data_IF_244121225382
#
_entry.id   IF_244121225382
#
_cell.length_a   1.000
_cell.length_b   1.000
_cell.length_c   1.000
_cell.angle_alpha   90.00
_cell.angle_beta   90.00
_cell.angle_gamma   90.00
#
_symmetry.space_group_name_H-M   'P 1'
#
loop_
_entity.id
_entity.type
_entity.pdbx_description
1 polymer ?
#
# COMPACT_ATOMS: atom_id res chain seq x y z
N UNK A 1 48.07 7.90 47.73
CA UNK A 1 46.72 6.87 48.05
C UNK A 1 46.87 6.19 46.30
N UNK A 2 47.77 5.27 46.01
CA UNK A 2 47.62 4.32 46.19
C UNK A 2 46.46 3.44 45.94
N UNK A 3 46.41 2.83 44.51
CA UNK A 3 46.55 1.36 43.79
C UNK A 3 45.90 0.31 44.17
N UNK A 4 45.39 0.67 42.58
CA UNK A 4 44.91 -0.90 42.47
C UNK A 4 44.27 -1.22 41.08
N UNK A 5 44.64 -1.99 40.01
CA UNK A 5 45.71 -2.83 39.73
C UNK A 5 45.34 -4.13 39.49
N UNK A 6 44.68 -4.59 37.99
CA UNK A 6 44.36 -6.14 37.88
C UNK A 6 44.66 -6.39 36.32
N UNK A 7 45.86 -6.18 35.67
CA UNK A 7 46.13 -6.65 34.75
C UNK A 7 45.48 -7.90 33.70
N UNK A 8 45.39 -7.94 32.76
CA UNK A 8 45.77 -9.29 32.20
C UNK A 8 46.06 -9.37 30.70
N UNK A 9 47.71 -9.36 31.19
CA UNK A 9 48.80 -9.78 29.57
C UNK A 9 48.46 -11.21 29.20
N UNK A 10 47.75 -12.00 28.22
CA UNK A 10 47.84 -13.19 27.62
C UNK A 10 48.13 -12.93 26.35
N UNK A 11 49.58 -13.60 25.64
CA UNK A 11 50.19 -13.92 24.80
C UNK A 11 49.09 -13.97 23.70
N UNK A 12 49.93 -13.73 22.02
CA UNK A 12 49.93 -14.13 20.93
C UNK A 12 49.98 -15.86 21.01
N UNK A 13 48.72 -16.29 20.33
CA UNK A 13 48.69 -17.42 19.10
C UNK A 13 47.65 -17.06 18.57
N UNK A 14 47.83 -16.55 17.23
CA UNK A 14 48.28 -17.84 15.83
C UNK A 14 46.46 -17.79 15.63
N UNK A 15 46.36 -17.05 14.14
CA UNK A 15 45.23 -17.53 13.00
C UNK A 15 44.19 -18.42 13.19
N UNK A 16 42.67 -17.65 13.52
CA UNK A 16 42.00 -18.18 12.28
C UNK A 16 40.44 -17.54 12.97
N UNK A 17 39.70 -17.09 12.06
CA UNK A 17 37.88 -16.22 12.33
C UNK A 17 38.19 -14.97 13.00
N UNK A 18 38.11 -14.32 12.23
CA UNK A 18 37.42 -13.02 11.77
C UNK A 18 36.03 -13.17 11.40
N UNK A 19 35.42 -13.27 12.17
CA UNK A 19 33.92 -13.27 11.26
C UNK A 19 32.49 -13.15 12.72
N UNK A 20 32.90 -13.55 13.66
CA UNK A 20 31.55 -13.56 14.81
C UNK A 20 31.93 -12.91 15.69
N UNK A 21 31.93 -11.47 15.64
CA UNK A 21 32.18 -10.59 16.75
C UNK A 21 31.89 -9.38 16.19
N UNK A 22 31.08 -9.13 15.44
CA UNK A 22 30.55 -7.99 14.93
C UNK A 22 29.57 -7.73 15.49
N UNK A 23 28.19 -8.32 15.30
CA UNK A 23 26.93 -8.47 15.68
C UNK A 23 26.36 -7.82 16.64
N UNK A 24 27.23 -8.10 17.86
CA UNK A 24 26.63 -7.48 19.67
C UNK A 24 26.71 -6.16 19.79
N UNK A 25 27.26 -5.37 19.32
CA UNK A 25 27.83 -4.28 19.54
C UNK A 25 27.23 -3.03 19.07
N UNK A 26 27.07 -3.04 18.35
CA UNK A 26 26.23 -2.24 17.34
C UNK A 26 24.54 -1.96 17.67
N UNK A 27 23.67 -2.70 18.43
CA UNK A 27 22.41 -2.59 19.43
C UNK A 27 22.40 -1.51 20.24
N UNK A 28 23.39 -1.09 20.66
CA UNK A 28 23.42 -0.39 21.84
C UNK A 28 23.73 0.88 21.46
N UNK A 29 24.28 1.65 20.43
CA UNK A 29 23.86 3.08 19.96
C UNK A 29 23.24 3.01 19.12
N UNK A 30 22.00 4.09 19.26
CA UNK A 30 21.34 4.30 18.09
C UNK A 30 22.02 4.85 16.57
N UNK A 31 22.81 4.47 15.87
CA UNK A 31 23.38 5.34 14.44
C UNK A 31 22.85 4.02 13.57
N UNK A 32 21.62 4.41 13.10
CA UNK A 32 21.52 4.09 11.89
C UNK A 32 21.77 4.80 10.71
N UNK A 33 22.63 4.03 10.00
CA UNK A 33 23.64 4.00 8.74
C UNK A 33 22.43 3.73 7.54
N UNK A 34 21.56 4.16 7.27
CA UNK A 34 20.54 3.79 5.92
C UNK A 34 20.19 5.51 5.51
N UNK A 35 20.95 5.46 4.99
CA UNK A 35 21.13 6.92 4.19
C UNK A 35 19.89 7.00 2.69
N UNK A 36 18.92 6.00 2.72
CA UNK A 36 17.59 5.76 1.72
C UNK A 36 16.99 4.35 2.02
N UNK A 37 16.16 4.52 2.78
CA UNK A 37 14.57 4.45 3.55
C UNK A 37 13.79 5.06 3.20
N UNK A 38 13.53 5.31 2.53
CA UNK A 38 12.00 6.08 1.77
C UNK A 38 11.12 4.74 2.19
N UNK A 39 10.30 5.15 3.43
CA UNK A 39 9.47 4.11 4.03
C UNK A 39 8.13 4.56 3.68
N UNK A 40 7.94 5.08 2.31
CA UNK A 40 6.85 5.90 1.36
C UNK A 40 6.02 4.29 1.64
N UNK A 41 5.07 4.06 2.27
CA UNK A 41 4.15 3.18 2.75
C UNK A 41 2.38 3.68 2.76
N UNK A 42 1.81 4.36 2.06
CA UNK A 42 1.31 5.19 1.70
C UNK A 42 0.03 5.38 3.27
N UNK A 43 -0.33 4.24 3.48
CA UNK A 43 -1.12 4.12 5.09
C UNK A 43 -0.66 2.92 6.22
N UNK A 44 0.22 2.78 6.41
CA UNK A 44 0.84 1.76 7.31
C UNK A 44 -0.11 1.94 8.61
N UNK A 45 -1.07 1.35 9.24
CA UNK A 45 -1.64 1.00 10.13
C UNK A 45 -0.46 0.96 11.53
N UNK A 46 -0.21 1.93 12.27
CA UNK A 46 1.16 1.79 13.50
C UNK A 46 0.17 1.59 14.73
N UNK A 47 0.35 0.22 14.99
CA UNK A 47 0.13 -0.18 16.58
C UNK A 47 1.47 0.03 17.32
N UNK A 48 0.86 1.46 18.19
CA UNK A 48 1.08 1.11 19.41
C UNK A 48 2.62 2.04 20.05
N UNK A 49 2.65 3.44 20.28
CA UNK A 49 3.08 4.29 21.60
C UNK A 49 4.12 4.90 21.64
N UNK A 50 4.66 6.06 21.30
CA UNK A 50 5.33 6.77 22.34
C UNK A 50 5.10 8.11 21.98
N UNK A 51 4.77 8.90 23.38
CA UNK A 51 4.42 10.53 23.99
C UNK A 51 6.15 11.19 22.87
N UNK A 52 5.93 11.92 22.28
CA UNK A 52 6.90 13.35 22.08
C UNK A 52 6.53 14.17 21.31
N UNK A 53 6.05 15.50 21.76
CA UNK A 53 5.57 16.34 20.96
C UNK A 53 6.96 17.07 19.84
N UNK A 54 6.25 16.68 18.54
CA UNK A 54 7.47 17.39 17.26
C UNK A 54 6.55 17.72 16.65
N UNK A 55 7.28 19.13 15.76
CA UNK A 55 6.06 20.05 15.20
C UNK A 55 5.01 19.15 14.17
N UNK A 56 4.45 19.85 13.27
CA UNK A 56 3.86 19.19 11.95
C UNK A 56 4.22 19.51 11.03
N UNK A 57 5.55 18.36 10.59
CA UNK A 57 5.52 18.25 9.33
C UNK A 57 4.09 17.32 8.46
N UNK A 58 3.82 17.96 7.85
CA UNK A 58 2.13 17.71 7.09
C UNK A 58 2.90 16.10 6.57
N UNK A 59 2.76 15.01 7.27
CA UNK A 59 2.79 13.62 6.69
C UNK A 59 1.06 13.49 5.66
N UNK A 60 0.95 14.39 4.47
CA UNK A 60 0.04 14.53 3.68
C UNK A 60 -0.26 13.02 3.10
N UNK A 61 0.60 12.13 3.42
CA UNK A 61 0.25 11.32 2.52
C UNK A 61 -1.11 10.22 2.71
N UNK A 62 -1.96 10.61 3.65
CA UNK A 62 -3.01 9.27 4.21
C UNK A 62 -3.55 10.28 5.14
N UNK A 63 -4.97 11.29 5.26
CA UNK A 63 -5.54 11.65 6.06
C UNK A 63 -6.24 10.41 6.88
N UNK A 64 -6.37 10.69 8.12
CA UNK A 64 -6.70 9.85 9.61
C UNK A 64 -7.83 8.99 9.17
N UNK A 65 -9.24 9.87 8.18
CA UNK A 65 -10.17 8.95 7.83
C UNK A 65 -10.05 7.79 7.01
N UNK A 66 -9.14 7.50 6.11
CA UNK A 66 -8.37 6.77 5.02
C UNK A 66 -7.83 5.59 6.17
N UNK A 67 -7.03 6.07 7.19
CA UNK A 67 -6.43 5.17 8.15
C UNK A 67 -7.64 4.66 8.69
N UNK A 68 -7.72 4.79 9.11
CA UNK A 68 -9.22 3.83 10.06
C UNK A 68 -9.84 3.20 9.36
N UNK A 69 -10.24 3.22 7.83
CA UNK A 69 -10.75 2.69 6.70
C UNK A 69 -10.62 1.83 6.58
N UNK A 70 -9.08 1.79 6.62
CA UNK A 70 -7.73 0.68 5.62
C UNK A 70 -8.16 -0.42 7.50
N UNK A 71 -7.84 0.41 8.90
CA UNK A 71 -7.87 -0.87 9.63
C UNK A 71 -9.04 -1.03 10.35
N UNK A 72 -10.12 -0.86 9.77
CA UNK A 72 -11.58 -1.21 9.87
C UNK A 72 -12.26 -2.12 9.44
N UNK A 73 -12.37 -3.14 9.53
CA UNK A 73 -13.60 -4.28 8.92
C UNK A 73 -14.82 -3.60 9.20
N UNK A 74 -15.38 -3.41 10.15
CA UNK A 74 -16.34 -2.85 10.61
C UNK A 74 -16.97 -1.61 9.84
N UNK A 75 -16.28 -0.40 8.65
CA UNK A 75 -16.23 0.28 8.17
C UNK A 75 -16.35 -0.30 6.77
N UNK A 76 -15.63 -1.48 6.55
CA UNK A 76 -16.00 -2.09 5.19
C UNK A 76 -17.21 -3.03 4.83
N UNK A 77 -17.90 -3.61 5.95
CA UNK A 77 -19.22 -3.91 6.23
C UNK A 77 -20.27 -3.13 6.32
N UNK A 78 -19.72 -1.80 6.84
CA UNK A 78 -20.84 -0.85 6.77
C UNK A 78 -20.97 -0.06 5.38
N UNK A 79 -19.61 -0.28 4.68
CA UNK A 79 -19.88 0.41 3.11
C UNK A 79 -20.48 -0.83 2.54
N UNK A 80 -20.53 -2.02 2.64
CA UNK A 80 -21.10 -3.31 2.18
C UNK A 80 -22.44 -3.42 2.01
N UNK A 81 -22.90 -3.07 3.29
CA UNK A 81 -24.26 -3.77 3.52
C UNK A 81 -25.17 -2.65 2.55
N UNK A 82 -24.61 -1.41 2.37
CA UNK A 82 -25.40 -0.82 0.73
C UNK A 82 -25.38 -0.85 -0.51
N UNK A 83 -24.74 -2.36 -0.46
CA UNK A 83 -24.60 -2.67 -2.12
C UNK A 83 -24.97 -4.02 -2.18
N UNK A 84 -24.79 -5.06 -1.18
CA UNK A 84 -24.32 -6.36 -1.25
C UNK A 84 -25.12 -6.69 -1.92
N UNK A 85 -26.30 -7.13 -1.92
CA UNK A 85 -27.37 -7.59 -3.26
C UNK A 85 -27.47 -6.92 -4.41
N UNK A 86 -26.54 -6.46 -4.92
CA UNK A 86 -26.20 -5.40 -6.44
C UNK A 86 -25.95 -6.71 -7.25
N UNK A 87 -26.47 -6.80 -8.34
CA UNK A 87 -26.05 -7.98 -9.57
C UNK A 87 -25.08 -7.61 -9.98
N UNK A 88 -24.36 -6.49 -10.13
CA UNK A 88 -23.34 -5.80 -10.91
C UNK A 88 -22.57 -5.48 -9.70
N UNK A 89 -20.83 -5.85 -9.91
CA UNK A 89 -20.04 -5.45 -8.97
C UNK A 89 -20.03 -3.67 -8.65
N UNK A 90 -20.24 -3.93 -7.38
CA UNK A 90 -20.21 -2.10 -6.96
C UNK A 90 -18.98 -1.91 -5.36
N UNK A 91 -18.42 -0.97 -5.76
CA UNK A 91 -17.56 -0.89 -4.88
C UNK A 91 -18.26 1.12 -4.30
N UNK A 92 -17.83 0.88 -3.03
CA UNK A 92 -18.01 1.93 -2.27
C UNK A 92 -16.74 2.60 -2.14
N UNK A 93 -16.03 4.09 -2.11
CA UNK A 93 -14.80 4.25 -2.13
C UNK A 93 -14.22 5.80 -1.00
N UNK A 94 -13.48 5.86 -0.74
CA UNK A 94 -12.62 7.09 -0.19
C UNK A 94 -11.85 7.40 -0.99
N UNK A 95 -11.42 8.47 -0.98
CA UNK A 95 -9.60 9.08 -1.49
C UNK A 95 -8.92 9.38 -0.51
N UNK A 96 -7.86 9.65 -0.75
CA UNK A 96 -7.30 11.04 0.30
C UNK A 96 -7.55 12.53 -0.30
N UNK A 97 -8.46 12.34 -0.90
CA UNK A 97 -8.44 14.02 -1.36
C UNK A 97 -10.25 14.30 -1.10
N UNK A 98 -11.12 13.49 -0.58
CA UNK A 98 -12.84 13.36 -0.17
C UNK A 98 -12.91 11.77 1.27
N UNK A 99 -13.63 12.43 2.28
CA UNK A 99 -13.90 11.55 2.84
C UNK A 99 -14.93 11.05 2.79
N UNK A 100 -16.04 12.16 1.63
CA UNK A 100 -17.04 11.10 1.24
C UNK A 100 -17.60 9.49 0.65
N UNK A 101 -17.98 9.23 1.02
CA UNK A 101 -18.13 7.95 0.38
C UNK A 101 -18.78 7.50 -0.98
N UNK A 102 -17.76 7.90 -2.28
CA UNK A 102 -18.13 8.05 -3.71
C UNK A 102 -18.41 6.11 -3.86
N UNK A 103 -19.65 6.04 -5.21
CA UNK A 103 -19.46 4.58 -5.81
C UNK A 103 -18.82 4.53 -7.10
N UNK A 104 -18.71 3.68 -7.43
CA UNK A 104 -18.02 3.04 -8.65
C UNK A 104 -18.72 1.78 -9.14
N UNK A 105 -19.42 1.30 -10.38
CA UNK A 105 -20.04 0.09 -10.68
C UNK A 105 -18.76 -0.23 -11.61
N UNK A 106 -19.10 -1.92 -11.22
CA UNK A 106 -18.61 -2.33 -12.86
C UNK A 106 -19.50 -2.22 -14.42
N UNK A 107 -18.50 -2.21 -15.45
CA UNK A 107 -18.84 -2.34 -16.85
C UNK A 107 -18.15 -0.93 -17.12
N UNK A 108 -18.69 -0.74 -18.69
CA UNK A 108 -17.95 0.39 -19.77
C UNK A 108 -18.80 1.21 -19.62
N UNK A 109 -17.62 2.40 -19.55
CA UNK A 109 -17.88 3.93 -19.21
C UNK A 109 -16.60 4.71 -19.54
N UNK A 110 -16.67 5.71 -18.93
CA UNK A 110 -15.28 6.68 -19.73
C UNK A 110 -14.28 6.38 -18.47
N UNK A 111 -14.17 5.66 -17.19
CA UNK A 111 -13.21 5.94 -16.45
C UNK A 111 -12.61 4.08 -17.27
N UNK A 112 -13.38 3.46 -17.61
CA UNK A 112 -12.91 2.13 -18.38
C UNK A 112 -11.67 2.84 -19.79
N UNK A 113 -12.17 3.67 -20.02
CA UNK A 113 -11.24 4.47 -21.53
C UNK A 113 -10.26 4.85 -20.89
N UNK A 114 -10.33 5.56 -20.11
CA UNK A 114 -8.97 5.96 -19.41
C UNK A 114 -7.98 4.65 -18.24
N UNK A 115 -8.72 3.71 -18.50
CA UNK A 115 -7.79 2.44 -18.08
C UNK A 115 -7.57 1.84 -18.39
N UNK A 116 -8.17 1.75 -20.00
CA UNK A 116 -7.08 1.21 -21.40
C UNK A 116 -6.28 1.60 -21.96
N UNK A 117 -6.54 3.38 -21.95
CA UNK A 117 -5.37 4.10 -22.74
C UNK A 117 -4.36 4.00 -21.71
N UNK A 118 -4.12 3.48 -20.38
CA UNK A 118 -3.18 3.87 -19.49
C UNK A 118 -2.62 2.33 -19.45
N UNK A 119 -3.34 1.32 -19.29
CA UNK A 119 -2.85 -0.22 -19.79
C UNK A 119 -1.75 -0.22 -20.84
N UNK A 120 -2.46 0.30 -21.83
CA UNK A 120 -1.98 0.05 -23.38
C UNK A 120 -0.81 0.53 -23.70
N UNK A 121 -0.13 2.00 -22.37
CA UNK A 121 1.23 3.01 -22.09
C UNK A 121 1.44 1.91 -21.40
N UNK A 122 1.30 1.03 -20.34
CA UNK A 122 2.38 0.17 -19.40
C UNK A 122 2.84 -0.66 -19.55
N UNK A 123 3.33 -1.44 -18.60
CA UNK A 123 4.07 -3.05 -19.05
C UNK A 123 3.42 -3.73 -18.90
N UNK A 124 2.16 -3.68 -18.74
CA UNK A 124 0.69 -4.71 -18.55
C UNK A 124 0.58 -5.68 -19.85
N UNK A 125 0.63 -6.90 -19.90
CA UNK A 125 0.26 -7.53 -20.93
C UNK A 125 -0.56 -7.51 -21.52
N UNK A 126 -0.53 -6.55 -22.35
CA UNK A 126 -2.03 -6.24 -23.11
C UNK A 126 -2.38 -7.53 -24.31
N UNK A 127 -3.42 -7.89 -24.60
CA UNK A 127 -4.05 -8.54 -25.03
C UNK A 127 -3.84 -8.31 -26.90
N UNK A 128 -2.85 -9.54 -27.43
CA UNK A 128 -2.98 -8.74 -29.35
C UNK A 128 -4.32 -8.02 -29.70
N UNK A 129 -5.31 -9.13 -29.25
CA UNK A 129 -7.06 -8.53 -29.90
C UNK A 129 -7.62 -8.97 -28.52
N UNK A 130 -8.85 -7.90 -28.70
CA UNK A 130 -9.79 -7.46 -28.06
C UNK A 130 -8.78 -6.40 -26.86
N UNK A 131 -10.23 -5.96 -26.06
CA UNK A 131 -9.99 -5.58 -24.62
C UNK A 131 -9.96 -6.02 -23.45
N UNK A 132 -8.79 -5.85 -22.98
CA UNK A 132 -9.03 -6.49 -21.44
C UNK A 132 -10.15 -6.77 -20.85
N UNK A 133 -10.84 -7.70 -20.29
CA UNK A 133 -11.98 -7.35 -19.23
C UNK A 133 -11.90 -6.66 -18.31
N UNK A 134 -10.91 -6.64 -17.75
CA UNK A 134 -10.50 -5.73 -16.49
C UNK A 134 -10.78 -4.21 -16.31
N UNK A 135 -10.39 -4.05 -17.59
CA UNK A 135 -10.88 -2.24 -17.89
C UNK A 135 -12.44 -1.74 -17.09
N UNK A 136 -13.15 -2.84 -17.32
CA UNK A 136 -14.81 -2.85 -16.83
C UNK A 136 -14.88 -2.49 -15.23
N UNK A 137 -13.44 -3.42 -14.57
CA UNK A 137 -13.70 -3.34 -13.37
C UNK A 137 -13.26 -2.14 -12.33
N UNK A 138 -14.29 -2.21 -11.27
CA UNK A 138 -14.55 -1.46 -10.16
C UNK A 138 -12.89 -0.80 -9.79
N UNK A 139 -12.21 -1.95 -9.14
CA UNK A 139 -11.04 -1.31 -9.00
C UNK A 139 -9.66 -0.48 -9.96
N UNK A 140 -9.84 -1.05 -11.23
CA UNK A 140 -8.90 -1.07 -12.16
C UNK A 140 -9.82 0.74 -12.39
N UNK A 141 -11.22 1.07 -12.50
CA UNK A 141 -11.74 2.49 -13.07
C UNK A 141 -11.35 3.33 -11.52
N UNK A 142 -11.43 2.81 -10.29
CA UNK A 142 -11.17 3.61 -9.66
C UNK A 142 -9.46 3.96 -9.78
N UNK A 143 -8.64 3.02 -9.89
CA UNK A 143 -7.27 3.40 -10.17
C UNK A 143 -7.18 4.38 -11.14
N UNK A 144 -7.74 4.52 -12.50
CA UNK A 144 -7.62 5.04 -13.48
C UNK A 144 -7.96 6.66 -13.19
N UNK A 145 -9.11 6.42 -12.48
CA UNK A 145 -9.72 8.23 -11.82
C UNK A 145 -8.72 8.59 -10.80
N UNK A 146 -7.93 8.05 -10.06
CA UNK A 146 -7.04 8.10 -9.15
C UNK A 146 -5.98 8.87 -9.74
N UNK A 147 -5.12 8.37 -10.27
CA UNK A 147 -4.65 8.54 -11.59
C UNK A 147 -4.82 9.73 -12.09
N UNK A 148 -6.25 10.26 -13.00
CA UNK A 148 -6.57 11.06 -13.59
C UNK A 148 -7.05 12.39 -12.80
N UNK A 149 -6.96 12.52 -11.74
CA UNK A 149 -6.98 13.34 -10.95
C UNK A 149 -6.41 13.77 -9.90
N UNK A 150 -4.80 12.99 -9.93
CA UNK A 150 -3.55 13.01 -9.12
C UNK A 150 -3.88 12.39 -7.12
N UNK A 151 -4.72 11.54 -7.29
CA UNK A 151 -4.56 10.96 -6.07
C UNK A 151 -4.14 10.25 -5.66
N UNK A 152 -3.20 9.92 -4.53
CA UNK A 152 -2.44 9.11 -4.64
C UNK A 152 -2.92 7.84 -3.46
N UNK A 153 -3.89 7.89 -3.04
CA UNK A 153 -4.54 6.82 -1.70
C UNK A 153 -5.67 6.99 -1.91
N UNK A 154 -6.38 5.28 -2.15
CA UNK A 154 -7.92 5.09 -1.82
C UNK A 154 -7.97 4.19 -0.83
N UNK A 155 -8.74 3.69 -0.56
CA UNK A 155 -9.82 2.35 0.21
C UNK A 155 -11.32 2.45 -0.63
N UNK A 156 -11.27 1.25 -1.30
CA UNK A 156 -12.79 0.41 -1.72
C UNK A 156 -12.80 -0.53 -1.03
N UNK A 157 -14.55 -0.87 -0.24
CA UNK A 157 -15.16 -1.95 -0.34
C UNK A 157 -15.91 -2.99 -1.52
N UNK A 158 -15.52 -3.26 -1.99
CA UNK A 158 -16.77 -4.23 -2.87
C UNK A 158 -17.65 -4.93 -2.75
N UNK A 159 -18.54 -5.65 -3.18
CA UNK A 159 -19.79 -7.02 -2.93
C UNK A 159 -19.09 -7.68 -3.72
N UNK A 160 -17.87 -8.25 -4.07
CA UNK A 160 -17.18 -9.36 -4.80
C UNK A 160 -16.24 -10.04 -3.85
N UNK A 161 -16.70 -11.39 -3.28
CA UNK A 161 -15.87 -11.47 -2.50
C UNK A 161 -14.55 -12.46 -3.07
N UNK A 162 -14.01 -11.27 -4.27
CA UNK A 162 -12.28 -11.78 -4.52
C UNK A 162 -12.34 -10.81 -5.08
N UNK A 163 -10.83 -9.76 -5.01
CA UNK A 163 -10.56 -9.27 -6.28
C UNK A 163 -10.24 -10.10 -7.24
N UNK A 164 -10.49 -9.23 -8.82
CA UNK A 164 -10.22 -9.82 -9.69
C UNK A 164 -8.87 -10.52 -10.11
N UNK A 165 -8.55 -11.90 -10.19
CA UNK A 165 -7.41 -12.75 -9.94
C UNK A 165 -6.05 -12.71 -10.64
N UNK A 166 -4.73 -13.27 -10.21
CA UNK A 166 -3.19 -12.80 -10.64
C UNK A 166 -3.28 -12.67 -11.88
N UNK A 167 -3.93 -13.44 -13.05
CA UNK A 167 -3.13 -13.12 -14.25
C UNK A 167 -4.35 -12.14 -15.19
N UNK A 168 -3.41 -11.44 -15.82
CA UNK A 168 -4.48 -10.54 -16.19
C UNK A 168 -5.37 -9.37 -15.79
N UNK A 169 -5.31 -10.01 -14.11
CA UNK A 169 -6.84 -9.41 -13.63
C UNK A 169 -6.47 -8.19 -13.19
N UNK A 170 -6.99 -7.43 -11.59
CA UNK A 170 -7.30 -6.77 -11.16
C UNK A 170 -5.59 -6.27 -10.34
N UNK A 171 -4.52 -7.04 -9.87
CA UNK A 171 -3.86 -7.45 -9.40
C UNK A 171 -2.73 -6.77 -9.65
N UNK A 172 -2.80 -7.04 -11.46
CA UNK A 172 -1.77 -6.36 -12.07
C UNK A 172 -2.10 -5.66 -13.30
N UNK A 173 -3.11 -5.09 -13.21
CA UNK A 173 -4.09 -3.65 -14.05
C UNK A 173 -3.86 -2.78 -13.26
N UNK A 174 -4.15 -2.61 -11.72
CA UNK A 174 -4.39 -1.85 -10.87
C UNK A 174 -3.00 -1.15 -10.63
N UNK A 175 -1.37 -1.91 -10.55
CA UNK A 175 -0.43 -1.57 -10.23
C UNK A 175 0.28 -0.68 -11.47
N UNK A 176 0.03 -1.43 -12.54
CA UNK A 176 0.32 -1.12 -14.03
C UNK A 176 -0.38 0.69 -14.39
N UNK A 177 -1.62 0.93 -13.82
CA UNK A 177 -2.12 1.96 -13.89
C UNK A 177 -1.80 3.09 -12.98
N UNK A 178 -1.63 2.84 -11.47
CA UNK A 178 -1.17 3.54 -10.24
C UNK A 178 -0.02 4.13 -10.53
N UNK A 179 0.34 5.57 -10.48
CA UNK A 179 1.60 6.20 -9.99
C UNK A 179 2.43 5.40 -9.36
N UNK A 180 3.78 5.55 -9.30
CA UNK A 180 4.59 5.15 -7.99
C UNK A 180 4.40 5.85 -6.70
N UNK A 181 4.34 5.46 -5.52
CA UNK A 181 3.91 6.25 -4.38
C UNK A 181 2.56 6.03 -4.07
N UNK A 182 2.18 5.65 -5.36
CA UNK A 182 -0.04 5.80 -4.79
C UNK A 182 -0.66 4.00 -4.36
N UNK A 183 -1.52 4.25 -3.74
CA UNK A 183 -1.70 2.76 -3.20
C UNK A 183 -3.41 2.93 -3.40
N UNK A 184 -4.41 1.46 -3.23
CA UNK A 184 -5.71 1.51 -3.42
C UNK A 184 -5.54 0.03 -2.62
N UNK A 185 -6.56 0.63 -1.47
CA UNK A 185 -6.61 -0.37 -0.67
C UNK A 185 -8.40 -1.61 -1.27
N UNK A 186 -7.94 -2.56 -1.36
CA UNK A 186 -9.80 -3.46 -1.22
C UNK A 186 -10.06 -4.28 -0.42
N UNK A 187 -11.27 -4.19 0.28
CA UNK A 187 -12.12 -5.13 1.37
C UNK A 187 -12.90 -5.80 0.13
N UNK A 188 -12.40 -6.92 -0.18
CA UNK A 188 -13.35 -7.96 -0.46
C UNK A 188 -14.67 -8.12 0.63
N UNK A 189 -15.80 -8.73 -0.03
CA UNK A 189 -17.00 -9.10 0.18
C UNK A 189 -16.62 -10.00 1.60
N UNK A 190 -17.10 -9.56 2.60
CA UNK A 190 -16.74 -10.31 4.60
C UNK A 190 -15.49 -10.37 4.61
N UNK A 191 -14.57 -9.94 4.10
CA UNK A 191 -12.65 -10.14 4.09
C UNK A 191 -12.66 -9.33 6.03
N UNK A 192 -11.62 -9.92 6.64
CA UNK A 192 -11.40 -9.63 7.88
C UNK A 192 -9.78 -8.66 7.68
N UNK A 193 -9.04 -8.52 6.74
CA UNK A 193 -7.88 -7.69 5.70
C UNK A 193 -8.54 -7.14 4.43
N UNK A 194 -7.74 -6.08 3.66
CA UNK A 194 -8.11 -5.45 2.71
C UNK A 194 -6.51 -6.35 2.01
N UNK A 195 -6.79 -6.23 0.68
CA UNK A 195 -5.83 -6.34 -0.30
C UNK A 195 -5.31 -5.08 -0.54
N UNK A 196 -3.89 -4.93 -0.87
CA UNK A 196 -3.21 -3.69 -0.79
C UNK A 196 -2.98 -3.48 -2.55
N UNK A 197 -3.00 -2.63 -2.79
CA UNK A 197 -2.46 -2.84 -4.68
C UNK A 197 -1.87 -1.33 -5.00
N UNK A 198 -0.27 -1.55 -4.56
CA UNK A 198 0.73 -0.19 -4.75
C UNK A 198 0.63 0.04 -6.11
N UNK A 199 0.82 1.12 -6.85
CA UNK A 199 0.83 1.30 -8.18
C UNK A 199 2.45 1.45 -8.03
N UNK A 200 2.95 1.17 -9.50
CA UNK A 200 4.69 1.07 -10.39
C UNK A 200 4.44 1.78 -11.44
N UNK A 201 3.59 2.63 -12.12
CA UNK A 201 3.74 3.19 -13.54
C UNK A 201 4.71 4.62 -13.17
N UNK A 202 5.23 4.38 -14.12
CA UNK A 202 6.21 5.29 -14.07
C UNK A 202 5.76 6.73 -14.85
N UNK A 203 5.47 8.37 -13.83
CA UNK A 203 5.23 9.23 -14.47
C UNK A 203 5.40 9.71 -16.20
#
# INVERSE_FOLDING_TARGET
MAQNGSGCVGKLVGWAVAAILVVIVAKSCGLDLNPFGGDDTACEASGSSSSGAVAYADDDSCPDYLREAVGDSAWAHDQQEAIRDLKLTVGRYMTSASAAPQTMTSGYDHFSDLADAYLRDSDFNYPERGQPTVISHVETKIAAKMRHDGVTAAVVAINNPQVCGPAMGCQQAVPAILPEGSVLYVWELDADEPVTLEGRATP
#
